data_IF_615262229575
#
_entry.id   IF_615262229575
#
_cell.length_a   1.000
_cell.length_b   1.000
_cell.length_c   1.000
_cell.angle_alpha   90.00
_cell.angle_beta   90.00
_cell.angle_gamma   90.00
#
_symmetry.space_group_name_H-M   'P 1'
#
loop_
_entity.id
_entity.type
_entity.pdbx_description
1 polymer ?
#
# COMPACT_ATOMS: atom_id res chain seq x y z
N UNK A 1 -22.19 0.63 -18.99
CA UNK A 1 -20.84 0.41 -17.97
C UNK A 1 -19.13 0.87 -18.20
N UNK A 2 -18.86 0.66 -19.42
CA UNK A 2 -17.53 0.80 -20.08
C UNK A 2 -17.24 2.36 -20.27
N UNK A 3 -18.43 3.55 -20.75
CA UNK A 3 -18.45 4.67 -20.73
C UNK A 3 -18.14 5.30 -18.97
N UNK A 4 -18.96 4.65 -18.35
CA UNK A 4 -18.98 5.36 -16.97
C UNK A 4 -17.55 5.14 -16.11
N UNK A 5 -16.69 3.79 -16.15
CA UNK A 5 -15.78 3.73 -16.06
C UNK A 5 -14.47 4.37 -16.49
N UNK A 6 -14.65 5.20 -17.55
CA UNK A 6 -13.55 6.15 -18.17
C UNK A 6 -13.05 7.34 -17.12
N UNK A 7 -11.34 7.17 -16.70
CA UNK A 7 -11.30 8.20 -15.47
C UNK A 7 -11.48 9.48 -15.56
N UNK A 8 -12.26 10.15 -15.14
CA UNK A 8 -12.70 11.48 -15.02
C UNK A 8 -11.68 12.24 -15.06
N UNK A 9 -11.14 13.43 -16.45
CA UNK A 9 -9.59 13.98 -15.59
C UNK A 9 -9.96 15.38 -14.69
N UNK A 10 -11.11 15.27 -14.54
CA UNK A 10 -11.46 16.63 -13.41
C UNK A 10 -12.59 16.15 -12.52
N UNK A 11 -12.38 15.88 -10.85
CA UNK A 11 -13.82 15.49 -9.87
C UNK A 11 -14.88 16.47 -10.65
N UNK A 12 -16.11 15.85 -10.22
CA UNK A 12 -17.67 16.39 -11.37
C UNK A 12 -17.68 17.66 -10.21
N UNK A 13 -17.26 17.02 -8.33
CA UNK A 13 -18.21 17.77 -7.74
C UNK A 13 -16.85 19.02 -7.28
N UNK A 14 -15.71 18.91 -7.47
CA UNK A 14 -14.88 20.19 -6.59
C UNK A 14 -14.36 20.75 -8.16
N UNK A 15 -14.42 20.25 -9.50
CA UNK A 15 -13.16 20.79 -10.69
C UNK A 15 -11.64 20.20 -10.71
N UNK A 16 -11.23 19.86 -9.32
CA UNK A 16 -9.85 19.25 -8.95
C UNK A 16 -9.20 18.40 -10.32
N UNK A 17 -8.41 18.54 -10.33
CA UNK A 17 -7.91 17.11 -11.28
C UNK A 17 -7.93 15.79 -10.63
N UNK A 18 -8.16 14.78 -11.41
CA UNK A 18 -8.32 13.59 -10.55
C UNK A 18 -6.86 13.12 -10.56
N UNK A 19 -6.04 12.78 -9.76
CA UNK A 19 -4.36 12.07 -9.72
C UNK A 19 -4.77 10.68 -9.97
N UNK A 20 -3.29 10.84 -10.94
CA UNK A 20 -3.49 9.41 -11.40
C UNK A 20 -3.16 8.67 -10.32
N UNK A 21 -2.83 6.71 -10.61
CA UNK A 21 -2.83 5.93 -9.40
C UNK A 21 -1.61 5.07 -10.20
N UNK A 22 -0.41 5.27 -10.07
CA UNK A 22 0.79 4.73 -10.83
C UNK A 22 1.51 3.56 -9.63
N UNK A 23 1.97 2.66 -10.28
CA UNK A 23 2.82 1.45 -9.80
C UNK A 23 3.90 1.92 -9.73
N UNK A 24 4.82 2.19 -8.52
CA UNK A 24 6.34 2.32 -8.37
C UNK A 24 6.74 1.09 -7.84
N UNK A 25 7.98 0.56 -8.63
CA UNK A 25 8.48 -0.45 -8.12
C UNK A 25 10.17 -0.13 -8.10
N UNK A 26 10.53 -0.11 -6.72
CA UNK A 26 11.81 -0.11 -6.21
C UNK A 26 12.67 -1.23 -6.70
N UNK A 27 13.48 -1.47 -7.48
CA UNK A 27 14.26 -2.38 -7.43
C UNK A 27 14.91 -2.80 -6.53
N UNK A 28 15.59 -2.09 -5.74
CA UNK A 28 16.66 -2.00 -4.65
C UNK A 28 15.91 -2.93 -3.48
N UNK A 29 14.52 -2.52 -3.56
CA UNK A 29 13.86 -3.36 -2.24
C UNK A 29 12.84 -4.50 -2.42
N UNK A 30 13.10 -4.10 -3.60
CA UNK A 30 11.54 -5.13 -5.16
C UNK A 30 10.00 -5.44 -4.67
N UNK A 31 10.55 -3.99 -3.91
CA UNK A 31 8.83 -3.90 -3.15
C UNK A 31 8.04 -2.84 -4.37
N UNK A 32 6.83 -3.09 -4.32
CA UNK A 32 5.89 -2.56 -5.15
C UNK A 32 5.16 -1.42 -4.41
N UNK A 33 4.82 -0.62 -4.07
CA UNK A 33 4.05 1.02 -3.97
C UNK A 33 2.97 1.20 -5.07
N UNK A 34 1.96 1.42 -4.64
CA UNK A 34 1.15 1.94 -5.29
C UNK A 34 0.96 3.95 -4.85
N UNK A 35 1.43 4.80 -5.89
CA UNK A 35 2.07 6.04 -5.85
C UNK A 35 0.65 6.91 -6.62
N UNK A 36 -0.26 8.12 -5.74
CA UNK A 36 -1.04 9.07 -6.47
C UNK A 36 -0.08 9.85 -6.81
N UNK A 37 -0.13 10.40 -8.07
CA UNK A 37 0.51 11.31 -8.86
C UNK A 37 -0.31 12.33 -9.11
N UNK A 38 -0.15 13.70 -9.10
CA UNK A 38 -0.55 14.69 -9.35
C UNK A 38 -0.28 16.00 -9.42
N UNK A 39 -0.68 16.50 -10.23
CA UNK A 39 0.06 18.08 -11.11
C UNK A 39 -0.43 19.23 -9.90
N UNK A 40 0.31 19.71 -9.38
CA UNK A 40 0.20 21.12 -8.52
C UNK A 40 0.62 21.97 -9.24
N UNK A 41 0.34 22.91 -9.77
CA UNK A 41 0.00 24.39 -10.24
C UNK A 41 1.05 25.12 -8.96
N UNK A 42 2.18 25.61 -9.32
CA UNK A 42 3.07 26.95 -8.51
C UNK A 42 2.92 28.00 -9.58
N UNK A 43 2.69 29.22 -9.39
CA UNK A 43 2.73 30.12 -9.82
C UNK A 43 4.03 30.73 -8.91
N UNK A 44 4.86 30.76 -9.46
CA UNK A 44 6.29 31.84 -9.09
C UNK A 44 6.56 32.68 -9.84
N UNK A 45 6.58 34.13 -8.76
CA UNK A 45 6.33 35.21 -8.99
C UNK A 45 8.38 35.53 -9.51
N UNK A 46 8.59 35.65 -10.34
CA UNK A 46 10.01 36.29 -10.65
C UNK A 46 10.20 37.73 -9.90
N UNK A 47 11.02 38.26 -9.02
CA UNK A 47 11.03 39.25 -8.10
C UNK A 47 11.62 40.26 -8.38
N UNK A 48 12.49 39.68 -10.03
CA UNK A 48 13.51 40.84 -10.89
C UNK A 48 12.83 41.39 -12.02
N UNK A 49 11.85 40.59 -12.63
CA UNK A 49 11.08 40.57 -14.04
C UNK A 49 9.58 41.20 -13.75
N UNK A 50 9.07 40.87 -12.45
CA UNK A 50 7.58 40.90 -12.42
C UNK A 50 6.83 39.71 -13.01
N UNK A 51 7.52 38.46 -14.15
CA UNK A 51 6.78 37.93 -14.93
C UNK A 51 6.14 36.80 -13.77
N UNK A 52 5.40 36.33 -13.83
CA UNK A 52 4.20 35.50 -13.64
C UNK A 52 4.80 33.92 -14.47
N UNK A 53 5.30 32.87 -13.77
CA UNK A 53 5.72 31.71 -14.50
C UNK A 53 4.80 30.71 -13.57
N UNK A 54 3.90 29.88 -14.44
CA UNK A 54 3.20 28.69 -14.11
C UNK A 54 4.16 27.70 -14.54
N UNK A 55 4.65 27.06 -13.17
CA UNK A 55 5.16 25.75 -13.27
C UNK A 55 4.42 24.75 -12.72
N UNK A 56 4.17 23.75 -13.32
CA UNK A 56 3.32 22.32 -13.12
C UNK A 56 4.45 21.62 -12.22
N UNK A 57 4.17 21.37 -10.89
CA UNK A 57 5.10 20.37 -10.22
C UNK A 57 4.30 19.09 -10.24
N UNK A 58 4.69 18.18 -10.58
CA UNK A 58 4.35 16.88 -10.12
C UNK A 58 4.74 15.97 -8.80
N UNK A 59 3.61 16.18 -8.08
CA UNK A 59 3.56 15.08 -6.58
C UNK A 59 3.15 14.04 -6.83
N UNK A 60 3.85 13.29 -5.88
CA UNK A 60 3.80 12.03 -5.86
C UNK A 60 4.02 11.54 -4.60
N UNK A 61 3.15 10.70 -4.06
CA UNK A 61 2.63 10.74 -2.48
C UNK A 61 2.25 8.96 -2.40
N UNK A 62 3.04 8.22 -1.78
CA UNK A 62 2.91 6.76 -1.68
C UNK A 62 1.50 6.48 -0.64
N UNK A 63 0.68 5.52 -1.59
CA UNK A 63 -0.07 5.23 -0.57
C UNK A 63 -0.12 4.16 0.35
N UNK A 64 0.38 3.99 1.43
CA UNK A 64 0.26 3.00 2.31
C UNK A 64 -0.89 2.44 2.43
N UNK A 65 -0.64 0.95 2.58
CA UNK A 65 -2.17 0.01 3.03
C UNK A 65 -3.40 0.46 3.92
N UNK A 66 -2.85 0.99 5.15
CA UNK A 66 -3.75 1.78 6.12
C UNK A 66 -4.76 3.28 5.73
N UNK A 67 -3.95 3.61 4.79
CA UNK A 67 -4.76 4.64 3.88
C UNK A 67 -5.37 4.70 3.07
N UNK A 68 -4.87 3.36 1.99
CA UNK A 68 -5.74 2.71 1.16
C UNK A 68 -6.99 2.25 1.77
N UNK A 69 -7.13 1.38 3.01
CA UNK A 69 -8.09 1.08 3.91
C UNK A 69 -8.84 1.78 3.88
N UNK A 70 -8.63 2.89 4.67
CA UNK A 70 -9.44 4.50 5.36
C UNK A 70 -10.30 4.91 3.67
N UNK A 71 -9.69 4.71 2.89
CA UNK A 71 -9.94 5.58 1.53
C UNK A 71 -11.55 4.59 0.95
N UNK A 72 -11.23 3.44 1.13
CA UNK A 72 -12.17 1.91 0.51
C UNK A 72 -13.20 2.45 1.76
N UNK A 73 -13.08 2.37 2.62
CA UNK A 73 -14.20 2.49 3.95
C UNK A 73 -14.70 3.16 3.79
N UNK A 74 -14.18 4.73 3.46
CA UNK A 74 -15.29 5.80 3.13
C UNK A 74 -16.24 5.43 1.78
N UNK A 75 -16.28 4.50 1.33
CA UNK A 75 -16.84 4.47 0.28
C UNK A 75 -18.42 4.01 0.67
N UNK A 76 -19.84 4.55 0.11
CA UNK A 76 -21.15 4.37 0.76
C UNK A 76 -21.20 3.25 0.19
N UNK A 77 -22.53 2.88 0.81
CA UNK A 77 -23.08 1.31 0.40
C UNK A 77 -23.93 1.27 -1.03
N UNK A 78 -24.59 3.00 -1.28
CA UNK A 78 -24.93 2.98 -2.19
C UNK A 78 -23.72 3.06 -4.18
N UNK A 79 -22.68 3.74 -3.58
CA UNK A 79 -21.45 3.09 -3.96
C UNK A 79 -20.79 2.18 -4.30
N UNK A 80 -21.15 1.19 -3.36
CA UNK A 80 -20.16 -0.22 -3.34
C UNK A 80 -21.41 -1.16 -4.41
N UNK A 81 -22.86 -0.95 -4.20
CA UNK A 81 -23.46 -1.38 -4.83
C UNK A 81 -23.10 -0.80 -6.58
N UNK A 82 -22.93 0.11 -6.69
CA UNK A 82 -23.28 0.54 -7.95
C UNK A 82 -21.24 0.19 -8.88
N UNK A 83 -20.56 -0.34 -8.10
CA UNK A 83 -19.46 -0.98 -8.50
C UNK A 83 -19.57 -2.19 -8.85
N UNK A 84 -20.60 -3.43 -7.86
CA UNK A 84 -21.23 -4.47 -8.38
C UNK A 84 -20.42 -5.22 -6.98
N UNK A 85 -20.22 -4.70 -6.06
CA UNK A 85 -20.39 -5.78 -4.79
C UNK A 85 -21.22 -5.30 -3.88
N UNK A 86 -22.15 -6.52 -2.85
CA UNK A 86 -22.78 -7.06 -1.92
C UNK A 86 -21.80 -5.86 -0.73
N UNK A 87 -22.49 -4.63 -0.12
CA UNK A 87 -22.41 -4.56 1.61
C UNK A 87 -22.33 -5.10 2.53
N UNK A 88 -23.30 -6.19 2.38
CA UNK A 88 -23.50 -7.35 3.37
C UNK A 88 -22.76 -8.54 3.50
N UNK A 89 -21.99 -8.86 2.49
CA UNK A 89 -21.01 -9.71 1.91
C UNK A 89 -19.67 -9.37 2.04
N UNK A 90 -19.50 -8.16 1.07
CA UNK A 90 -18.04 -7.89 0.81
C UNK A 90 -18.11 -6.29 0.32
N UNK A 91 -17.10 -6.03 1.32
CA UNK A 91 -17.09 -4.29 0.76
C UNK A 91 -15.55 -4.07 0.01
N UNK A 92 -15.61 -3.13 -0.54
CA UNK A 92 -14.38 -3.00 -0.89
C UNK A 92 -13.06 -2.68 -0.08
N UNK A 93 -12.94 -2.58 0.81
CA UNK A 93 -11.96 -2.44 2.15
C UNK A 93 -11.13 -3.69 2.41
N UNK A 94 -12.06 -4.94 1.86
CA UNK A 94 -11.73 -6.47 2.35
C UNK A 94 -10.44 -6.41 1.50
N UNK A 95 -10.78 -5.83 -0.19
CA UNK A 95 -9.19 -6.61 -0.46
C UNK A 95 -7.93 -6.27 0.63
N UNK A 96 -7.98 -5.46 1.30
CA UNK A 96 -6.99 -5.17 2.04
C UNK A 96 -6.98 -6.22 3.18
N UNK A 97 -5.59 -6.72 2.82
CA UNK A 97 -5.81 -7.86 4.15
C UNK A 97 -5.29 -7.51 5.33
N UNK A 98 -6.17 -7.55 6.18
CA UNK A 98 -5.91 -6.85 7.61
C UNK A 98 -5.37 -8.55 8.93
N UNK A 99 -5.68 -9.54 8.28
CA UNK A 99 -5.84 -10.91 9.09
C UNK A 99 -5.15 -12.11 7.50
N UNK A 100 -4.11 -12.44 8.09
CA UNK A 100 -3.48 -13.46 7.00
C UNK A 100 -3.52 -14.82 7.59
N UNK A 101 -4.15 -15.67 7.02
CA UNK A 101 -5.09 -16.85 7.67
C UNK A 101 -3.60 -17.97 7.25
N UNK A 102 -3.32 -18.65 7.93
CA UNK A 102 -1.89 -19.40 8.51
C UNK A 102 -2.78 -20.98 8.17
N UNK A 103 -2.13 -21.25 7.24
CA UNK A 103 -2.00 -22.50 6.80
C UNK A 103 -1.72 -23.62 8.08
N UNK A 104 -2.65 -24.51 8.16
CA UNK A 104 -1.42 -25.80 8.78
C UNK A 104 -0.82 -26.28 8.51
N UNK A 105 0.65 -27.09 9.59
CA UNK A 105 1.60 -27.66 9.31
C UNK A 105 1.49 -28.66 8.15
N UNK A 106 0.67 -29.27 8.04
CA UNK A 106 0.51 -30.83 7.17
C UNK A 106 0.10 -30.07 5.77
N UNK A 107 -0.34 -28.99 5.50
CA UNK A 107 -0.41 -28.27 4.27
C UNK A 107 1.15 -28.06 3.44
N UNK A 108 2.59 -27.86 4.75
CA UNK A 108 3.69 -27.09 4.47
C UNK A 108 4.79 -27.76 5.15
N UNK A 109 4.69 -29.03 4.79
CA UNK A 109 5.03 -30.32 5.75
C UNK A 109 6.95 -29.97 5.76
N UNK A 110 7.63 -30.29 6.53
CA UNK A 110 9.07 -30.08 6.10
C UNK A 110 9.66 -31.73 6.04
N UNK A 111 10.68 -31.45 5.22
CA UNK A 111 11.06 -32.75 4.11
C UNK A 111 12.40 -32.55 5.22
N UNK A 112 12.91 -34.29 5.34
CA UNK A 112 14.51 -34.39 5.56
C UNK A 112 15.02 -34.86 4.19
N UNK A 113 16.14 -34.70 4.39
CA UNK A 113 17.52 -34.29 3.38
C UNK A 113 18.29 -35.69 3.81
N UNK A 114 17.80 -36.52 2.75
CA UNK A 114 18.58 -37.81 3.10
C UNK A 114 20.06 -38.12 3.18
N UNK A 115 21.05 -37.71 2.69
CA UNK A 115 21.90 -37.75 2.58
C UNK A 115 22.77 -36.55 4.10
N UNK A 116 21.66 -35.88 4.38
CA UNK A 116 22.11 -35.09 5.76
C UNK A 116 21.68 -35.49 6.70
N UNK A 117 22.67 -36.22 7.71
CA UNK A 117 21.71 -36.87 9.04
C UNK A 117 21.08 -35.90 9.81
N UNK A 118 21.32 -34.42 9.57
CA UNK A 118 20.30 -33.72 11.04
C UNK A 118 20.49 -32.58 10.46
N UNK A 119 19.78 -32.44 8.46
CA UNK A 119 19.64 -31.15 8.03
C UNK A 119 18.20 -31.65 7.52
N UNK A 120 17.06 -30.16 8.34
CA UNK A 120 16.05 -30.69 7.45
C UNK A 120 15.13 -29.18 6.65
N UNK A 121 14.51 -28.91 5.72
CA UNK A 121 14.42 -28.25 4.93
C UNK A 121 13.13 -28.04 4.67
N UNK A 122 12.61 -26.77 5.04
CA UNK A 122 11.73 -26.40 5.70
C UNK A 122 10.90 -26.09 4.54
N UNK A 123 9.36 -26.04 4.08
CA UNK A 123 8.60 -25.77 2.91
C UNK A 123 8.71 -24.05 2.85
N UNK A 124 8.71 -23.40 1.34
CA UNK A 124 8.55 -22.08 1.16
C UNK A 124 7.79 -21.02 1.69
N UNK A 125 6.72 -22.03 1.91
CA UNK A 125 5.45 -20.76 2.95
C UNK A 125 5.92 -20.69 3.90
N UNK A 126 6.22 -21.92 4.67
CA UNK A 126 6.48 -21.92 6.16
C UNK A 126 7.92 -20.79 6.71
N UNK A 127 9.01 -20.53 5.29
CA UNK A 127 9.81 -19.30 5.52
C UNK A 127 9.26 -18.06 5.01
N UNK A 128 8.35 -17.91 4.00
CA UNK A 128 7.48 -16.86 4.12
C UNK A 128 6.94 -16.23 5.02
N UNK A 129 5.51 -17.26 5.96
CA UNK A 129 5.45 -16.76 6.71
C UNK A 129 6.22 -16.22 8.25
N UNK A 130 7.41 -17.09 8.60
CA UNK A 130 8.37 -16.61 9.53
C UNK A 130 8.34 -15.03 8.95
N UNK A 131 8.90 -15.01 7.74
CA UNK A 131 9.05 -13.44 7.49
C UNK A 131 8.09 -12.31 7.88
N UNK A 132 7.24 -12.74 7.03
CA UNK A 132 6.11 -12.18 7.82
C UNK A 132 5.83 -11.66 9.37
N UNK A 133 5.98 -13.03 9.94
CA UNK A 133 5.93 -12.60 11.58
C UNK A 133 7.37 -11.95 12.00
N UNK A 134 8.41 -11.75 11.74
CA UNK A 134 9.90 -11.35 11.64
C UNK A 134 9.14 -9.91 11.55
N UNK A 135 8.65 -9.10 10.29
CA UNK A 135 8.94 -7.99 10.08
C UNK A 135 7.41 -7.71 11.07
N UNK A 136 6.83 -8.14 11.04
CA UNK A 136 5.07 -7.68 12.07
C UNK A 136 5.53 -7.40 13.36
N UNK A 137 6.18 -8.29 14.20
CA UNK A 137 6.79 -8.52 15.28
C UNK A 137 8.13 -6.70 15.16
N UNK A 138 8.55 -6.63 14.60
CA UNK A 138 9.62 -5.72 14.02
C UNK A 138 8.46 -3.95 14.33
N UNK A 139 7.72 -3.87 13.66
CA UNK A 139 6.62 -2.93 13.54
C UNK A 139 5.74 -2.86 14.74
N UNK A 140 5.51 -3.71 15.45
CA UNK A 140 5.38 -4.16 16.78
C UNK A 140 5.71 -3.25 17.66
N UNK A 141 7.12 -3.91 17.78
CA UNK A 141 7.88 -3.14 18.86
C UNK A 141 8.18 -1.58 18.70
N UNK A 142 8.61 -1.10 17.06
CA UNK A 142 8.72 -0.25 17.27
C UNK A 142 7.46 0.86 17.52
N UNK A 143 6.50 0.26 16.97
CA UNK A 143 5.34 1.58 17.20
C UNK A 143 5.29 1.79 18.74
N UNK A 144 5.51 0.49 19.88
CA UNK A 144 5.43 1.02 21.07
C UNK A 144 7.09 1.49 21.41
N UNK A 145 8.07 1.75 20.80
CA UNK A 145 8.89 2.88 20.64
C UNK A 145 8.55 4.26 20.93
N UNK A 146 8.07 4.32 19.46
CA UNK A 146 7.42 5.70 18.79
C UNK A 146 6.17 6.25 19.53
N UNK A 147 5.61 5.73 20.22
CA UNK A 147 4.56 6.16 21.51
C UNK A 147 5.42 6.40 23.01
N UNK A 148 6.72 6.20 23.34
CA UNK A 148 7.71 6.91 23.89
C UNK A 148 8.37 7.94 23.63
N UNK A 149 7.96 8.74 22.50
CA UNK A 149 8.72 9.96 22.28
C UNK A 149 9.63 9.68 20.88
N UNK A 150 10.29 9.06 20.22
CA UNK A 150 10.92 8.96 19.29
C UNK A 150 10.21 9.28 17.85
N UNK A 151 10.47 10.07 17.29
CA UNK A 151 10.09 10.20 15.42
C UNK A 151 10.09 8.82 14.67
N UNK A 152 9.54 8.43 14.67
CA UNK A 152 10.46 7.18 13.64
C UNK A 152 9.33 6.70 12.45
N UNK A 153 8.45 8.08 12.09
CA UNK A 153 7.74 7.82 11.04
C UNK A 153 8.28 7.44 9.28
N UNK A 154 9.52 8.28 9.26
CA UNK A 154 9.98 7.55 7.71
C UNK A 154 10.41 5.79 8.08
N UNK A 155 10.72 5.45 9.38
CA UNK A 155 10.83 4.04 9.35
C UNK A 155 10.14 2.93 9.42
N UNK A 156 8.92 3.46 10.05
CA UNK A 156 7.80 2.65 9.71
C UNK A 156 6.86 2.72 8.42
N UNK A 157 7.20 3.73 7.49
CA UNK A 157 6.77 3.89 6.31
C UNK A 157 7.55 2.37 4.88
N UNK A 158 9.08 2.47 5.57
CA UNK A 158 9.84 1.63 5.02
C UNK A 158 9.75 0.15 5.10
N UNK A 159 9.60 0.00 6.23
CA UNK A 159 8.91 -1.69 7.34
C UNK A 159 7.56 -2.16 6.70
N UNK A 160 6.97 -1.16 6.48
CA UNK A 160 5.58 -1.66 5.69
C UNK A 160 5.23 -1.86 4.42
N UNK A 161 6.34 -1.04 3.46
CA UNK A 161 6.44 -1.27 2.10
C UNK A 161 7.65 -2.83 2.52
N UNK A 162 8.07 -3.32 3.46
CA UNK A 162 9.25 -4.64 3.17
C UNK A 162 8.21 -5.81 3.35
N UNK A 163 7.26 -5.70 4.24
CA UNK A 163 5.88 -6.59 4.66
C UNK A 163 5.16 -6.94 3.38
N UNK A 164 4.63 -5.71 2.65
CA UNK A 164 4.24 -5.75 1.63
C UNK A 164 5.04 -6.85 0.36
N UNK A 165 6.33 -7.06 0.33
CA UNK A 165 7.20 -7.38 -0.53
C UNK A 165 6.76 -9.38 -0.12
N UNK A 166 6.89 -9.82 1.01
CA UNK A 166 6.75 -10.79 0.93
C UNK A 166 5.40 -11.68 1.59
#
# INVERSE_FOLDING_TARGET
LREISKSSTYCYHCGTPVPSITKEVKESTASVNIALEREVGSVTIDEKTGETTDTKKKIKEILHPRKCYNLLRNISDDDTNLLGFDPKISRPEDFICTRFPIPPVIIRPTAKIDFLASSTMEDSLTLKIADIITWNTRIRNQSEKAMSGVDLSSFNENMHSLLQYH
#
